data_IF_028338738780
#
_entry.id   IF_028338738780
#
_cell.length_a   1.000
_cell.length_b   1.000
_cell.length_c   1.000
_cell.angle_alpha   90.00
_cell.angle_beta   90.00
_cell.angle_gamma   90.00
#
_symmetry.space_group_name_H-M   'P 1'
#
loop_
_entity.id
_entity.type
_entity.pdbx_description
1 polymer ?
#
# COMPACT_ATOMS: atom_id res chain seq x y z
N UNK A 1 15.32 23.27 -17.73
CA UNK A 1 15.41 22.72 -16.62
C UNK A 1 15.07 21.65 -16.96
N UNK A 2 16.79 20.56 -16.69
CA UNK A 2 16.51 19.32 -17.17
C UNK A 2 15.39 18.45 -16.04
N UNK A 3 14.64 17.88 -16.63
CA UNK A 3 13.54 17.51 -16.00
C UNK A 3 14.13 15.95 -14.99
N UNK A 4 15.50 15.34 -15.82
CA UNK A 4 15.49 14.10 -15.22
C UNK A 4 16.93 14.46 -14.14
N UNK A 5 17.64 15.36 -14.53
CA UNK A 5 18.69 16.07 -13.46
C UNK A 5 17.64 16.13 -11.61
N UNK A 6 16.90 16.84 -12.34
CA UNK A 6 15.44 16.91 -10.83
C UNK A 6 14.94 15.87 -10.25
N UNK A 7 15.01 14.74 -11.03
CA UNK A 7 14.06 13.28 -10.60
C UNK A 7 15.13 12.88 -9.63
N UNK A 8 16.39 12.76 -10.62
CA UNK A 8 17.89 12.41 -9.37
C UNK A 8 17.84 13.00 -8.64
N UNK A 9 18.16 14.34 -8.59
CA UNK A 9 18.62 15.31 -7.46
C UNK A 9 17.13 14.46 -5.84
N UNK A 10 15.75 14.24 -6.17
CA UNK A 10 14.98 13.81 -5.45
C UNK A 10 15.57 12.36 -4.77
N UNK A 11 15.58 11.49 -5.68
CA UNK A 11 16.18 10.16 -5.51
C UNK A 11 17.70 9.94 -3.98
N UNK A 12 18.20 10.94 -4.52
CA UNK A 12 19.55 11.30 -3.25
C UNK A 12 18.68 11.79 -1.84
N UNK A 13 18.29 12.67 -2.48
CA UNK A 13 17.19 12.98 -0.89
C UNK A 13 16.47 12.39 -0.14
N UNK A 14 16.01 11.65 -0.96
CA UNK A 14 15.16 10.52 -0.40
C UNK A 14 15.83 8.71 0.09
N UNK A 15 17.22 9.17 -0.32
CA UNK A 15 18.18 7.51 -0.10
C UNK A 15 17.83 7.66 1.79
N UNK A 16 17.85 8.37 2.71
CA UNK A 16 18.20 8.01 3.80
C UNK A 16 16.79 7.14 4.44
N UNK A 17 15.38 7.52 4.06
CA UNK A 17 14.27 6.83 4.34
C UNK A 17 14.59 5.29 3.15
N UNK A 18 15.19 5.44 2.13
CA UNK A 18 14.89 4.07 1.41
C UNK A 18 15.76 3.18 2.54
N UNK A 19 16.77 3.53 2.24
CA UNK A 19 17.83 3.03 3.52
C UNK A 19 17.35 2.17 5.05
N UNK A 20 16.53 3.31 5.57
CA UNK A 20 16.04 3.15 6.81
C UNK A 20 14.88 2.03 6.66
N UNK A 21 14.40 1.81 5.12
CA UNK A 21 12.97 1.14 5.29
C UNK A 21 13.23 -0.32 4.44
N UNK A 22 14.11 -0.13 3.64
CA UNK A 22 14.71 -1.40 2.34
C UNK A 22 14.14 -3.13 3.15
N UNK A 23 14.24 -3.34 4.07
CA UNK A 23 14.27 -4.51 4.61
C UNK A 23 12.77 -4.86 5.64
N UNK A 24 11.93 -3.69 5.78
CA UNK A 24 10.96 -3.32 6.59
C UNK A 24 9.40 -4.42 5.69
N UNK A 25 9.58 -5.28 6.71
CA UNK A 25 8.12 -6.17 6.55
C UNK A 25 6.73 -5.00 6.00
N UNK A 26 6.06 -5.46 5.34
CA UNK A 26 4.27 -5.10 4.95
C UNK A 26 3.78 -5.21 6.64
N UNK A 27 3.26 -4.50 7.12
CA UNK A 27 2.03 -4.72 8.22
C UNK A 27 1.33 -5.97 8.53
N UNK A 28 0.61 -6.28 7.04
CA UNK A 28 -0.15 -7.63 7.38
C UNK A 28 0.22 -8.68 7.22
N UNK A 29 0.23 -9.93 8.36
CA UNK A 29 1.07 -11.20 8.16
C UNK A 29 0.84 -12.15 7.49
N UNK A 30 1.10 -11.63 5.87
CA UNK A 30 0.48 -12.87 4.84
C UNK A 30 1.71 -14.18 4.70
N UNK A 31 1.76 -15.46 4.24
CA UNK A 31 2.24 -16.20 3.76
C UNK A 31 2.72 -16.48 2.61
N UNK A 32 1.84 -16.05 1.54
CA UNK A 32 1.67 -16.47 0.35
C UNK A 32 0.69 -15.45 -0.60
N UNK A 33 0.67 -15.21 -1.97
CA UNK A 33 0.25 -14.34 -2.62
C UNK A 33 -1.69 -13.85 -2.66
N UNK A 34 -1.77 -15.75 -2.38
CA UNK A 34 -3.36 -15.56 -1.90
C UNK A 34 -3.54 -14.37 -0.79
N UNK A 35 -3.02 -15.16 0.21
CA UNK A 35 -3.24 -14.56 1.45
C UNK A 35 -2.68 -13.10 1.75
N UNK A 36 -1.83 -12.48 0.88
CA UNK A 36 -1.66 -11.01 0.76
C UNK A 36 -2.79 -10.78 0.28
N UNK A 37 -3.25 -10.93 -0.94
CA UNK A 37 -4.55 -10.07 -1.94
C UNK A 37 -5.63 -9.79 -1.02
N UNK A 38 -5.65 -11.58 0.21
CA UNK A 38 -7.07 -11.13 0.61
C UNK A 38 -7.31 -10.24 1.76
N UNK A 39 -6.22 -10.02 2.66
CA UNK A 39 -5.61 -9.49 3.52
C UNK A 39 -5.98 -7.46 2.93
N UNK A 40 -5.11 -7.88 1.97
CA UNK A 40 -5.09 -6.31 1.53
C UNK A 40 -6.74 -5.75 0.86
N UNK A 41 -7.27 -6.89 0.77
CA UNK A 41 -8.86 -6.27 0.37
C UNK A 41 -9.41 -5.75 1.71
N UNK A 42 -8.85 -6.85 2.66
CA UNK A 42 -10.16 -6.60 4.00
C UNK A 42 -9.48 -5.53 4.55
N UNK A 43 -8.18 -5.19 4.62
CA UNK A 43 -7.51 -3.75 5.06
C UNK A 43 -7.93 -2.70 4.32
N UNK A 44 -8.95 -2.47 3.86
CA UNK A 44 -9.49 -1.19 3.12
C UNK A 44 -10.31 -0.90 4.09
N UNK A 45 -9.95 -0.02 4.62
CA UNK A 45 -10.42 1.32 5.73
C UNK A 45 -10.35 0.64 6.91
N UNK A 46 -9.87 -0.33 7.06
CA UNK A 46 -9.54 -0.88 8.45
C UNK A 46 -8.08 -1.41 9.09
N UNK A 47 -8.06 -1.82 9.98
CA UNK A 47 -6.72 -1.75 10.75
C UNK A 47 -6.07 -2.32 10.14
N UNK A 48 -4.51 -2.87 9.33
CA UNK A 48 -3.56 -3.99 9.80
C UNK A 48 -3.35 -4.66 10.31
N UNK A 49 -3.55 -4.60 12.76
CA UNK A 49 -3.65 -5.20 13.19
C UNK A 49 -5.29 -5.80 13.48
N UNK A 50 -6.39 -5.39 13.19
CA UNK A 50 -7.07 -6.34 13.02
C UNK A 50 -7.70 -7.28 12.14
N UNK A 51 -6.97 -7.02 11.20
CA UNK A 51 -6.68 -8.15 9.77
C UNK A 51 -6.06 -9.14 9.99
N UNK A 52 -4.72 -8.83 10.70
CA UNK A 52 -3.95 -10.29 11.14
C UNK A 52 -4.37 -10.82 12.34
N UNK A 53 -5.22 -9.96 13.52
CA UNK A 53 -6.11 -11.23 14.36
C UNK A 53 -7.11 -11.77 13.23
N UNK A 54 -7.92 -11.14 12.41
CA UNK A 54 -8.79 -12.06 11.70
C UNK A 54 -8.51 -13.36 10.93
N UNK A 55 -7.53 -12.54 9.95
CA UNK A 55 -7.28 -13.84 8.85
C UNK A 55 -6.98 -15.11 8.78
N UNK A 56 -6.27 -15.44 10.07
CA UNK A 56 -5.87 -16.78 10.14
C UNK A 56 -6.96 -17.58 10.15
N UNK A 57 -7.91 -17.39 11.13
CA UNK A 57 -9.37 -18.24 11.00
C UNK A 57 -10.14 -18.70 9.96
N UNK A 58 -9.81 -17.67 8.87
CA UNK A 58 -10.59 -17.91 7.51
C UNK A 58 -9.47 -18.30 6.44
N UNK A 59 -8.11 -18.69 6.77
CA UNK A 59 -7.46 -19.26 5.93
C UNK A 59 -7.49 -20.96 6.67
N UNK A 60 -7.78 -21.06 7.62
CA UNK A 60 -7.61 -22.35 8.57
C UNK A 60 -8.90 -23.41 7.30
N UNK A 61 -10.13 -22.40 6.96
CA UNK A 61 -10.69 -23.04 5.99
C UNK A 61 -11.13 -22.78 4.91
N UNK A 62 -10.43 -21.88 4.34
CA UNK A 62 -9.94 -21.26 2.75
C UNK A 62 -8.69 -21.17 2.62
N UNK A 63 -8.09 -22.38 2.57
CA UNK A 63 -6.22 -22.42 2.33
C UNK A 63 -6.00 -21.69 1.13
N UNK A 64 -6.92 -21.57 0.27
CA UNK A 64 -6.71 -20.76 -1.11
C UNK A 64 -7.92 -20.82 -2.13
N UNK A 65 -7.76 -19.87 -3.12
CA UNK A 65 -8.63 -19.48 -4.17
C UNK A 65 -9.72 -21.06 -4.92
N UNK A 66 -8.68 -22.00 -4.73
CA UNK A 66 -9.97 -22.97 -5.32
C UNK A 66 -11.38 -23.72 -3.75
N UNK A 67 -10.94 -23.83 -2.95
CA UNK A 67 -11.93 -23.43 -1.95
C UNK A 67 -12.81 -22.81 -1.32
N UNK A 68 -12.55 -21.07 -1.63
CA UNK A 68 -13.28 -20.26 -1.71
C UNK A 68 -14.06 -19.94 -2.91
N UNK A 69 -13.88 -20.47 -4.08
CA UNK A 69 -14.54 -20.60 -5.26
C UNK A 69 -15.83 -21.24 -5.15
N UNK A 70 -15.81 -22.42 -4.73
CA UNK A 70 -16.93 -23.01 -4.38
C UNK A 70 -17.67 -22.63 -3.00
N UNK A 71 -17.65 -21.68 -2.17
CA UNK A 71 -18.69 -21.20 -1.31
C UNK A 71 -19.10 -20.50 -1.70
N UNK A 72 -19.94 -19.17 -0.70
CA UNK A 72 -20.76 -18.22 -0.66
C UNK A 72 -20.68 -17.60 -0.08
N UNK A 73 -20.82 -16.01 0.11
CA UNK A 73 -20.78 -15.03 0.94
C UNK A 73 -21.31 -15.23 2.15
N UNK A 74 -22.44 -16.14 2.53
CA UNK A 74 -22.59 -16.20 3.77
C UNK A 74 -21.83 -16.58 4.72
N UNK A 75 -21.24 -18.04 4.41
CA UNK A 75 -20.53 -18.98 4.67
C UNK A 75 -19.16 -18.21 4.92
N UNK A 76 -18.55 -16.63 4.41
CA UNK A 76 -17.45 -16.18 4.77
C UNK A 76 -17.65 -15.20 5.77
N UNK A 77 -19.21 -14.73 5.53
CA UNK A 77 -19.38 -13.92 7.08
C UNK A 77 -19.04 -14.00 8.65
N UNK A 78 -19.38 -15.28 9.34
CA UNK A 78 -18.63 -15.38 10.41
C UNK A 78 -17.03 -15.21 10.48
N UNK A 79 -16.25 -15.23 9.84
CA UNK A 79 -15.04 -15.06 10.19
C UNK A 79 -14.36 -13.83 9.60
N UNK A 80 -15.26 -13.02 8.70
CA UNK A 80 -15.23 -11.62 8.35
C UNK A 80 -15.75 -10.63 9.20
N UNK A 81 -17.02 -11.16 10.35
CA UNK A 81 -17.94 -10.11 10.63
C UNK A 81 -17.51 -8.71 11.10
N UNK A 82 -15.92 -8.88 11.78
CA UNK A 82 -15.29 -7.93 12.60
C UNK A 82 -14.61 -7.25 11.75
N UNK A 83 -14.26 -6.93 10.13
CA UNK A 83 -13.50 -6.66 8.79
C UNK A 83 -15.10 -5.17 8.69
N UNK A 84 -14.37 -4.15 8.89
CA UNK A 84 -15.54 -2.68 8.24
C UNK A 84 -15.77 -3.28 6.65
N UNK A 85 -17.07 -2.98 6.47
CA UNK A 85 -17.55 -3.37 5.45
C UNK A 85 -17.58 -4.45 4.71
N UNK A 86 -17.94 -5.62 6.08
CA UNK A 86 -17.66 -6.83 5.54
C UNK A 86 -18.62 -7.45 4.33
N UNK A 87 -19.98 -7.03 4.64
CA UNK A 87 -20.92 -7.88 3.28
C UNK A 87 -20.13 -7.15 2.19
N UNK A 88 -19.98 -6.61 1.82
CA UNK A 88 -19.35 -5.78 0.03
C UNK A 88 -18.09 -6.93 -0.38
N UNK A 89 -17.46 -7.02 1.17
CA UNK A 89 -16.00 -7.46 1.03
C UNK A 89 -15.55 -9.17 0.88
N UNK A 90 -16.76 -9.47 1.25
CA UNK A 90 -17.33 -11.20 1.22
C UNK A 90 -17.92 -11.24 -0.56
N UNK A 91 -18.52 -10.56 -0.74
CA UNK A 91 -19.25 -10.68 -2.40
C UNK A 91 -17.82 -10.12 -3.15
N UNK A 92 -16.87 -9.31 -2.72
CA UNK A 92 -16.20 -9.55 -3.75
C UNK A 92 -14.88 -10.44 -3.70
N UNK A 93 -14.35 -10.68 -1.91
CA UNK A 93 -13.62 -11.91 -2.30
C UNK A 93 -14.21 -13.56 -3.01
N UNK A 94 -15.90 -13.14 -2.93
CA UNK A 94 -16.36 -14.87 -3.72
C UNK A 94 -16.34 -14.93 -5.21
N UNK A 95 -16.20 -13.45 -5.39
CA UNK A 95 -16.39 -13.38 -6.80
C UNK A 95 -15.12 -13.29 -7.51
N UNK A 96 -14.12 -12.06 -7.02
CA UNK A 96 -12.39 -12.80 -7.50
C UNK A 96 -12.19 -14.59 -7.25
N UNK A 97 -12.48 -15.01 -6.11
CA UNK A 97 -12.50 -16.84 -6.13
C UNK A 97 -12.61 -17.45 -7.08
N UNK A 98 -14.06 -17.10 -7.64
CA UNK A 98 -14.89 -17.75 -8.49
C UNK A 98 -14.17 -17.11 -10.16
N UNK A 99 -13.58 -16.58 -10.06
CA UNK A 99 -13.06 -15.69 -11.41
C UNK A 99 -11.90 -16.49 -11.66
N UNK A 100 -11.14 -16.08 -10.33
CA UNK A 100 -9.22 -16.76 -10.72
C UNK A 100 -9.38 -18.20 -10.38
N UNK A 101 -10.41 -18.87 -9.54
CA UNK A 101 -10.37 -20.33 -9.00
C UNK A 101 -8.77 -20.47 -8.42
N UNK A 102 -7.75 -20.43 -9.31
CA UNK A 102 -6.41 -21.13 -8.82
C UNK A 102 -5.68 -19.98 -8.26
N UNK A 103 -4.92 -20.25 -7.13
CA UNK A 103 -3.78 -18.95 -6.64
C UNK A 103 -3.07 -18.38 -7.65
N UNK A 104 -2.43 -19.48 -8.79
CA UNK A 104 -1.47 -19.26 -9.44
C UNK A 104 -2.02 -18.27 -10.50
N UNK A 105 -3.23 -18.19 -10.74
CA UNK A 105 -3.94 -17.02 -11.60
C UNK A 105 -4.02 -15.75 -11.28
N UNK A 106 -3.43 -15.36 -9.94
CA UNK A 106 -3.18 -14.06 -9.25
C UNK A 106 -2.68 -12.98 -9.96
N UNK A 107 -3.09 -12.06 -10.89
CA UNK A 107 -2.18 -11.23 -11.94
C UNK A 107 -0.90 -10.83 -11.39
N UNK A 108 0.01 -10.51 -11.80
CA UNK A 108 1.20 -9.40 -11.99
C UNK A 108 1.62 -8.22 -12.66
N UNK A 109 0.36 -8.13 -13.50
CA UNK A 109 0.55 -6.70 -13.08
C UNK A 109 -0.74 -5.63 -12.76
N UNK A 110 -0.65 -4.44 -13.47
CA UNK A 110 -1.26 -3.59 -12.39
C UNK A 110 -2.95 -3.53 -13.21
N UNK A 111 -2.44 -3.27 -14.62
CA UNK A 111 -4.38 -3.39 -14.75
C UNK A 111 -5.20 -4.23 -14.87
N UNK A 112 -4.67 -5.28 -14.66
CA UNK A 112 -5.33 -6.59 -14.41
C UNK A 112 -5.77 -6.55 -12.47
N UNK A 113 -4.85 -6.02 -12.35
CA UNK A 113 -5.28 -6.62 -10.73
C UNK A 113 -6.08 -5.15 -10.47
N UNK A 114 -6.34 -4.22 -10.73
CA UNK A 114 -7.38 -2.88 -10.77
C UNK A 114 -8.67 -3.11 -11.26
N UNK A 115 -8.77 -4.60 -12.63
CA UNK A 115 -9.94 -5.18 -12.77
C UNK A 115 -11.23 -6.07 -11.96
N UNK A 116 -9.94 -6.63 -10.84
CA UNK A 116 -10.61 -7.14 -9.71
C UNK A 116 -11.78 -6.34 -8.57
N UNK A 117 -12.78 -6.93 -8.64
CA UNK A 117 -13.76 -5.95 -7.49
C UNK A 117 -12.72 -5.72 -6.07
N UNK A 118 -12.41 -4.33 -6.17
CA UNK A 118 -11.75 -4.48 -4.26
C UNK A 118 -10.57 -3.90 -4.47
N UNK A 119 -10.22 -4.47 -5.41
CA UNK A 119 -8.66 -4.00 -5.44
C UNK A 119 -8.51 -2.57 -6.32
N UNK A 120 -8.13 -1.52 -5.86
CA UNK A 120 -7.97 -0.21 -6.41
C UNK A 120 -6.03 -0.30 -6.57
N UNK A 121 -5.79 1.21 -7.42
CA UNK A 121 -4.62 1.37 -7.55
C UNK A 121 -3.39 0.87 -6.42
N UNK A 122 -3.49 1.86 -5.20
CA UNK A 122 -3.08 1.65 -4.14
C UNK A 122 -2.90 0.16 -3.76
N UNK A 123 -4.33 -0.66 -3.75
CA UNK A 123 -3.88 -2.04 -3.52
C UNK A 123 -3.18 -3.26 -4.07
N UNK A 124 -3.32 -2.99 -5.54
CA UNK A 124 -2.75 -3.41 -6.71
C UNK A 124 -1.06 -2.80 -6.56
N UNK A 125 -0.47 -1.80 -6.19
CA UNK A 125 0.59 -1.54 -5.89
C UNK A 125 1.40 -2.11 -5.03
N UNK A 126 0.88 -2.40 -4.14
CA UNK A 126 1.01 -2.83 -2.85
C UNK A 126 1.30 -4.41 -3.33
N UNK A 127 0.12 -5.10 -3.44
CA UNK A 127 0.42 -6.75 -4.27
C UNK A 127 1.47 -6.74 -5.71
N UNK A 128 1.89 -5.79 -5.76
CA UNK A 128 3.07 -5.97 -7.37
C UNK A 128 4.17 -6.14 -6.00
N UNK A 129 4.52 -4.88 -5.28
CA UNK A 129 5.63 -4.88 -4.50
C UNK A 129 6.01 -6.07 -3.64
N UNK A 130 4.63 -6.65 -3.08
CA UNK A 130 5.11 -7.58 -1.94
C UNK A 130 4.99 -9.31 -2.96
N UNK A 131 5.09 -9.14 -3.83
CA UNK A 131 4.79 -10.24 -4.88
C UNK A 131 6.63 -10.02 -5.78
N UNK A 132 7.24 -9.21 -5.87
CA UNK A 132 8.26 -8.82 -5.92
C UNK A 132 8.39 -8.59 -7.86
N UNK A 133 7.31 -7.88 -7.80
CA UNK A 133 6.75 -7.73 -9.45
C UNK A 133 7.32 -6.27 -9.78
N UNK A 134 7.77 -5.85 -11.45
CA UNK A 134 7.77 -4.23 -11.36
C UNK A 134 7.24 -3.24 -11.02
N UNK A 135 7.59 -2.44 -10.42
CA UNK A 135 6.77 -1.33 -10.06
C UNK A 135 5.89 -0.49 -11.13
N UNK A 136 4.81 -0.37 -11.46
CA UNK A 136 4.03 0.32 -12.54
C UNK A 136 3.28 1.40 -12.23
N UNK A 137 3.36 1.72 -10.58
CA UNK A 137 3.10 3.06 -9.85
C UNK A 137 3.72 3.29 -8.55
N UNK A 138 2.94 3.94 -7.54
CA UNK A 138 3.71 4.57 -6.02
C UNK A 138 2.79 3.90 -5.65
N UNK A 139 2.77 3.46 -3.91
CA UNK A 139 1.77 3.05 -3.20
C UNK A 139 1.32 4.66 -2.74
N UNK A 140 0.40 4.93 -2.88
CA UNK A 140 -0.41 6.26 -2.51
C UNK A 140 -1.39 5.94 -1.01
N UNK A 141 -1.20 5.44 0.05
CA UNK A 141 -2.22 6.00 1.15
C UNK A 141 -2.09 7.01 2.29
N UNK A 142 -3.15 6.86 3.26
CA UNK A 142 -2.92 8.22 3.59
C UNK A 142 -1.99 8.58 4.69
N UNK A 143 -0.89 7.70 4.65
CA UNK A 143 0.24 8.75 5.06
C UNK A 143 1.36 8.92 3.84
N UNK A 144 1.62 8.70 2.64
CA UNK A 144 2.13 9.42 1.98
C UNK A 144 1.48 10.86 1.18
N UNK A 145 -0.14 10.15 1.36
CA UNK A 145 -1.12 11.51 1.12
C UNK A 145 -0.65 12.82 1.61
N UNK A 146 -0.20 12.41 3.20
CA UNK A 146 0.36 13.57 4.29
C UNK A 146 1.69 13.94 4.19
N UNK A 147 2.16 12.77 4.36
CA UNK A 147 3.87 13.24 4.20
C UNK A 147 4.41 13.78 3.06
N UNK A 148 4.12 13.13 1.59
CA UNK A 148 4.75 13.55 0.34
C UNK A 148 4.64 15.06 0.33
N UNK A 149 3.81 16.29 0.37
CA UNK A 149 3.40 17.47 -0.02
C UNK A 149 4.22 18.32 1.42
N UNK A 150 4.73 17.61 2.64
CA UNK A 150 4.87 17.90 3.69
C UNK A 150 6.33 17.99 3.79
N UNK A 151 6.95 16.80 2.99
CA UNK A 151 8.40 17.10 2.43
C UNK A 151 8.77 18.38 1.00
N UNK A 152 7.70 18.13 0.53
CA UNK A 152 7.75 19.14 -0.91
C UNK A 152 8.30 18.59 -1.70
N UNK A 153 7.68 17.38 -2.12
CA UNK A 153 7.90 16.80 -3.51
C UNK A 153 6.33 16.81 -4.59
N UNK A 154 5.38 17.20 -4.40
CA UNK A 154 4.45 17.19 -4.32
C UNK A 154 3.72 18.35 -3.94
N UNK A 155 2.11 18.97 -4.64
CA UNK A 155 1.31 19.70 -4.21
C UNK A 155 0.61 18.27 -2.99
N UNK A 156 -0.30 19.35 -2.68
CA UNK A 156 -1.47 18.58 -1.35
C UNK A 156 -2.70 18.00 -2.47
N UNK A 157 -3.00 17.05 -1.81
CA UNK A 157 -4.29 16.42 -2.43
C UNK A 157 -4.71 15.51 -1.77
N UNK A 158 -6.33 15.12 -1.31
CA UNK A 158 -6.68 14.44 -1.07
C UNK A 158 -6.84 13.22 -1.63
N UNK A 159 -6.85 13.02 -2.76
CA UNK A 159 -7.04 11.81 -4.14
C UNK A 159 -5.81 11.12 -4.30
N UNK A 160 -5.74 9.84 -3.85
CA UNK A 160 -4.34 8.94 -3.63
C UNK A 160 -3.69 8.45 -5.23
N UNK A 161 -5.26 8.75 -6.39
CA UNK A 161 -4.68 8.52 -7.57
C UNK A 161 -3.60 9.76 -8.22
N UNK A 162 -4.31 11.31 -7.87
CA UNK A 162 -3.32 12.38 -8.01
C UNK A 162 -2.35 12.45 -7.31
N UNK A 163 -2.15 11.47 -6.04
CA UNK A 163 -1.23 11.69 -5.59
C UNK A 163 0.13 10.76 -6.08
N UNK A 164 -0.36 9.74 -6.19
CA UNK A 164 0.84 8.84 -7.30
C UNK A 164 1.23 9.35 -8.49
N UNK A 165 0.25 9.83 -9.16
CA UNK A 165 0.31 10.35 -10.65
C UNK A 165 1.59 11.40 -10.65
N UNK A 166 1.50 12.92 -9.22
CA UNK A 166 2.27 13.52 -8.99
C UNK A 166 3.78 12.84 -8.50
N UNK A 167 3.86 11.82 -7.80
CA UNK A 167 5.36 11.54 -7.50
C UNK A 167 5.39 10.81 -8.89
N UNK A 168 4.71 9.80 -9.21
CA UNK A 168 5.52 9.36 -10.50
C UNK A 168 6.14 10.24 -11.53
N UNK A 169 5.33 11.53 -11.71
CA UNK A 169 6.02 12.90 -12.33
C UNK A 169 7.34 13.26 -11.61
N UNK A 170 7.28 13.17 -10.62
CA UNK A 170 8.46 13.85 -9.81
C UNK A 170 9.87 13.01 -9.35
N UNK A 171 9.63 11.62 -9.74
CA UNK A 171 10.61 10.86 -8.83
C UNK A 171 11.07 9.95 -10.25
N UNK A 172 11.91 9.53 -10.09
CA UNK A 172 12.62 8.42 -11.12
C UNK A 172 12.63 6.69 -10.74
N UNK A 173 11.94 6.16 -12.12
CA UNK A 173 11.28 4.91 -12.15
C UNK A 173 11.92 4.30 -10.76
N UNK A 174 13.25 3.40 -10.52
CA UNK A 174 14.05 3.32 -9.91
C UNK A 174 13.85 2.71 -8.35
N UNK A 175 13.00 3.83 -7.61
CA UNK A 175 12.84 4.33 -6.92
C UNK A 175 11.23 3.83 -6.80
N UNK A 176 10.16 4.06 -7.63
CA UNK A 176 8.93 3.89 -7.18
C UNK A 176 8.46 2.34 -6.28
N UNK A 177 9.05 1.02 -6.34
CA UNK A 177 8.32 0.23 -5.61
C UNK A 177 8.84 0.24 -4.25
N UNK A 178 9.68 1.26 -3.91
CA UNK A 178 9.70 1.44 -2.27
C UNK A 178 9.52 2.61 -1.89
N UNK A 179 9.61 3.70 -2.97
CA UNK A 179 9.59 4.99 -2.19
C UNK A 179 8.02 5.42 -1.43
N UNK A 180 7.10 4.68 -1.98
CA UNK A 180 5.59 4.98 -1.57
C UNK A 180 5.59 4.26 0.05
N UNK A 181 6.30 2.95 0.28
CA UNK A 181 6.20 2.44 1.42
C UNK A 181 7.11 2.97 2.40
N UNK A 182 8.12 3.44 1.86
CA UNK A 182 8.81 4.02 2.90
C UNK A 182 8.50 5.43 3.58
N UNK A 183 7.82 6.33 2.48
CA UNK A 183 6.83 7.46 3.19
C UNK A 183 5.85 7.07 4.17
N UNK A 184 5.61 5.75 3.58
CA UNK A 184 4.32 5.50 4.43
C UNK A 184 4.95 4.85 5.95
N UNK A 185 6.13 4.27 6.36
CA UNK A 185 6.84 4.38 7.44
C UNK A 185 7.19 5.27 7.57
N UNK A 186 7.71 6.08 7.23
CA UNK A 186 7.66 7.68 7.88
C UNK A 186 6.66 8.22 8.63
N UNK A 187 5.60 8.38 7.63
CA UNK A 187 4.26 9.16 8.41
C UNK A 187 3.56 7.97 9.26
N UNK A 188 3.80 7.01 9.76
CA UNK A 188 3.47 6.48 10.74
C UNK A 188 4.34 6.24 11.88
N UNK A 189 5.54 6.44 12.20
CA UNK A 189 6.68 6.82 12.70
C UNK A 189 7.10 8.11 13.33
N UNK A 190 7.35 8.80 12.62
CA UNK A 190 7.98 9.95 12.51
C UNK A 190 7.17 11.17 12.41
N UNK A 191 6.65 11.14 10.62
CA UNK A 191 5.89 12.73 10.47
C UNK A 191 3.95 12.05 10.74
N UNK A 192 4.05 12.16 11.92
CA UNK A 192 2.36 11.99 12.51
C UNK A 192 1.94 13.20 12.22
N UNK A 193 0.47 12.92 12.35
CA UNK A 193 -0.93 13.95 12.07
C UNK A 193 -0.30 15.04 12.75
N UNK A 194 0.18 14.94 14.14
CA UNK A 194 0.01 15.84 15.08
C UNK A 194 1.39 15.34 15.65
N UNK A 195 1.81 16.74 16.44
CA UNK A 195 3.32 16.24 16.66
C UNK A 195 4.53 15.94 16.00
N UNK A 196 5.08 15.67 14.52
CA UNK A 196 5.58 15.03 13.71
C UNK A 196 7.28 15.42 14.71
N UNK A 197 8.18 14.22 15.04
CA UNK A 197 9.52 13.80 15.62
C UNK A 197 10.25 14.69 14.55
N UNK A 198 10.40 15.67 14.20
CA UNK A 198 10.96 16.41 12.92
C UNK A 198 12.54 16.60 13.70
N UNK A 199 13.00 16.44 14.66
CA UNK A 199 14.64 16.55 15.29
C UNK A 199 14.90 15.41 14.96
N UNK A 200 14.81 14.10 14.98
CA UNK A 200 15.10 12.30 14.60
C UNK A 200 14.62 12.54 13.35
N UNK A 201 14.00 12.94 12.06
CA UNK A 201 13.63 13.00 10.80
C UNK A 201 14.43 12.57 10.13
N UNK A 202 15.01 11.68 9.17
CA UNK A 202 16.58 11.41 8.36
C UNK A 202 16.33 12.77 7.20
N UNK A 203 14.78 12.96 6.76
CA UNK A 203 14.67 14.31 5.73
C UNK A 203 14.35 15.33 6.20
N UNK A 204 14.82 16.21 7.38
CA UNK A 204 14.84 17.50 7.35
C UNK A 204 15.79 18.67 6.77
N UNK A 205 16.69 17.94 6.41
CA UNK A 205 17.48 19.06 5.94
C UNK A 205 16.68 19.53 4.47
N UNK A 206 15.86 18.42 3.73
CA UNK A 206 15.51 18.59 2.39
C UNK A 206 13.68 18.76 2.79
N UNK A 207 13.08 18.97 3.75
CA UNK A 207 11.72 18.87 4.19
C UNK A 207 11.59 20.25 4.38
N UNK A 208 10.13 20.34 3.37
CA UNK A 208 9.83 22.22 3.27
C UNK A 208 9.05 21.96 4.81
N UNK A 209 8.12 21.81 5.47
CA UNK A 209 7.09 21.27 6.46
C UNK A 209 8.74 21.62 8.02
N UNK A 210 9.46 21.20 7.39
CA UNK A 210 10.73 21.32 8.72
C UNK A 210 11.13 23.21 8.23
N UNK A 211 11.73 23.29 7.90
CA UNK A 211 12.23 24.43 7.35
C UNK A 211 10.71 25.75 7.40
N UNK A 212 10.39 25.40 6.82
CA UNK A 212 8.58 26.63 6.89
C UNK A 212 8.78 26.87 8.69
N UNK A 213 8.41 25.93 9.27
CA UNK A 213 8.04 26.22 11.09
C UNK A 213 9.48 26.69 11.65
N UNK A 214 10.32 26.74 11.28
CA UNK A 214 11.42 26.83 12.13
C UNK A 214 11.65 25.87 12.96
N UNK A 215 11.51 24.57 12.82
CA UNK A 215 11.62 23.46 14.15
C UNK A 215 12.99 22.93 13.27
#
# INVERSE_FOLDING_TARGET
>A
MDLNNDKQKWAEKLRPILELYKDKKHPLNYQNPYQLMIMVILSAQDSDANINKIAPSLFEVYPNLESMSVSNTEALIPYISKVRNFGTKASWLIQIAQELKEDKNISTNLSDLIALKGIGRKSANVILRETNQPAEGIIADLHVIRVAPRIGIINESKDGNKVEKQLMEKLPKEIWGEIGMSISFLGREICRPTNPKCDICPLNNCCNYYKSNNL
#
